data_IF_862772814035
#
_entry.id   IF_862772814035
#
_cell.length_a   1.000
_cell.length_b   1.000
_cell.length_c   1.000
_cell.angle_alpha   90.00
_cell.angle_beta   90.00
_cell.angle_gamma   90.00
#
_symmetry.space_group_name_H-M   'P 1'
#
loop_
_entity.id
_entity.type
_entity.pdbx_description
1 polymer ?
#
# COMPACT_ATOMS: atom_id res chain seq x y z
N UNK A 1 6.98 10.30 -19.44
CA UNK A 1 6.52 10.00 -18.06
C UNK A 1 7.44 11.01 -17.24
N UNK A 2 9.00 11.20 -17.31
CA UNK A 2 9.91 12.12 -17.01
C UNK A 2 9.88 13.50 -17.07
N UNK A 3 9.06 13.90 -18.73
CA UNK A 3 9.23 15.36 -19.18
C UNK A 3 7.72 15.65 -19.12
N UNK A 4 6.36 14.69 -18.57
CA UNK A 4 5.47 15.06 -18.99
C UNK A 4 4.85 15.51 -17.48
N UNK A 5 5.78 15.44 -16.22
CA UNK A 5 5.38 15.89 -14.64
C UNK A 5 4.11 15.29 -14.46
N UNK A 6 3.92 13.59 -15.11
CA UNK A 6 3.23 12.68 -14.16
C UNK A 6 3.05 12.20 -12.71
N UNK A 7 2.91 12.62 -12.06
CA UNK A 7 3.11 12.71 -10.90
C UNK A 7 4.32 13.24 -9.73
N UNK A 8 5.34 13.64 -10.69
CA UNK A 8 6.77 13.60 -10.03
C UNK A 8 6.50 15.60 -10.42
N UNK A 9 6.60 16.00 -9.38
CA UNK A 9 6.67 17.72 -9.52
C UNK A 9 8.11 18.38 -9.09
N UNK A 10 9.06 17.77 -9.21
CA UNK A 10 10.97 18.02 -9.08
C UNK A 10 11.60 16.97 -8.98
N UNK A 11 13.04 17.39 -9.48
CA UNK A 11 13.82 16.30 -8.91
C UNK A 11 14.61 16.65 -7.64
N UNK A 12 15.43 15.56 -6.80
CA UNK A 12 15.35 14.40 -7.03
C UNK A 12 14.25 13.54 -6.51
N UNK A 13 13.39 12.70 -7.12
CA UNK A 13 12.48 11.80 -6.78
C UNK A 13 12.57 10.47 -6.29
N UNK A 14 12.06 9.51 -5.30
CA UNK A 14 11.92 8.37 -5.87
C UNK A 14 10.77 7.91 -5.85
N UNK A 15 10.42 7.00 -6.87
CA UNK A 15 9.69 6.45 -7.58
C UNK A 15 9.27 4.83 -6.68
N UNK A 16 7.83 4.52 -6.47
CA UNK A 16 7.76 3.05 -6.38
C UNK A 16 6.65 3.25 -5.33
N UNK A 17 5.60 2.51 -5.13
CA UNK A 17 4.66 2.29 -4.21
C UNK A 17 4.02 0.91 -3.41
N UNK A 18 4.70 0.04 -3.30
CA UNK A 18 4.23 -1.34 -2.67
C UNK A 18 5.73 -1.73 -2.20
N UNK A 19 5.53 -1.75 -0.82
CA UNK A 19 6.54 -2.37 0.02
C UNK A 19 6.36 -2.69 1.77
N UNK A 20 7.08 -4.02 1.44
CA UNK A 20 7.06 -4.91 2.63
C UNK A 20 8.56 -4.88 4.01
N UNK A 21 8.36 -4.96 4.84
CA UNK A 21 9.52 -5.15 5.73
C UNK A 21 9.50 -4.97 7.26
N UNK A 22 10.41 -4.14 8.20
CA UNK A 22 10.03 -3.98 9.38
C UNK A 22 10.04 -2.64 10.41
N UNK A 23 8.77 -2.56 10.78
CA UNK A 23 8.88 -0.96 11.28
C UNK A 23 10.09 -1.11 12.59
N UNK A 24 11.33 0.39 11.74
CA UNK A 24 12.02 0.65 12.83
C UNK A 24 12.14 1.85 13.40
N UNK A 25 11.02 2.90 12.91
CA UNK A 25 10.30 3.91 14.01
C UNK A 25 9.23 4.40 13.53
N UNK A 26 8.77 4.69 14.73
CA UNK A 26 7.36 5.48 14.84
C UNK A 26 7.80 6.96 15.08
N UNK A 27 6.67 7.80 14.77
CA UNK A 27 6.57 8.98 14.74
C UNK A 27 5.52 9.01 16.00
N UNK A 28 6.01 10.59 16.63
CA UNK A 28 4.83 10.65 18.08
C UNK A 28 3.77 10.82 18.09
N UNK A 29 3.24 10.40 16.74
CA UNK A 29 1.77 10.98 16.24
C UNK A 29 0.87 9.57 16.11
N UNK A 30 1.69 8.53 16.00
CA UNK A 30 1.27 7.49 15.56
C UNK A 30 0.24 6.90 17.12
N UNK A 31 -0.68 6.05 16.55
CA UNK A 31 -1.73 5.76 17.89
C UNK A 31 -0.68 4.50 18.51
N UNK A 32 -1.15 4.29 20.02
CA UNK A 32 -0.45 3.43 20.66
C UNK A 32 -0.93 1.84 20.54
N UNK A 33 -2.33 2.03 19.55
CA UNK A 33 -2.51 0.92 18.94
C UNK A 33 -1.74 0.26 17.22
N UNK A 34 -1.13 1.28 17.19
CA UNK A 34 -0.47 1.01 15.41
C UNK A 34 0.84 0.40 16.22
N UNK A 35 0.96 -0.13 14.37
CA UNK A 35 2.66 -0.88 14.23
C UNK A 35 3.65 -0.79 15.31
N UNK A 36 4.22 -1.65 16.08
CA UNK A 36 5.04 -1.77 17.21
C UNK A 36 6.83 -1.83 16.10
N UNK A 37 7.94 -1.25 16.61
CA UNK A 37 8.78 -1.75 16.31
C UNK A 37 9.23 -3.23 15.79
N UNK A 38 9.92 -3.61 15.09
CA UNK A 38 10.49 -4.61 14.86
C UNK A 38 8.93 -5.52 14.38
N UNK A 39 7.79 -5.03 14.44
CA UNK A 39 7.09 -5.32 13.85
C UNK A 39 6.64 -5.71 11.91
N UNK A 40 6.47 -6.72 11.24
CA UNK A 40 6.43 -7.42 10.17
C UNK A 40 5.31 -6.60 9.37
N UNK A 41 5.72 -5.90 8.31
CA UNK A 41 4.20 -5.07 7.74
C UNK A 41 4.41 -5.09 6.45
N UNK A 42 3.58 -4.83 5.42
CA UNK A 42 3.30 -4.67 4.23
C UNK A 42 2.48 -3.32 4.36
N UNK A 43 2.64 -2.14 3.08
CA UNK A 43 2.28 -1.22 3.44
C UNK A 43 2.41 -0.29 2.39
N UNK A 44 1.08 0.84 1.72
CA UNK A 44 0.90 1.47 0.18
C UNK A 44 2.40 2.92 0.64
N UNK A 45 3.82 2.84 0.05
CA UNK A 45 4.08 4.42 0.20
C UNK A 45 3.50 5.17 -0.63
N UNK A 46 3.05 6.42 -0.40
CA UNK A 46 2.24 7.92 -0.76
C UNK A 46 2.83 8.50 -1.94
N UNK A 47 4.47 7.89 -2.51
CA UNK A 47 5.33 8.63 -3.24
C UNK A 47 4.72 9.41 -4.60
N UNK A 48 3.35 8.87 -4.73
CA UNK A 48 2.38 9.49 -6.41
C UNK A 48 1.77 10.40 -5.56
N UNK A 49 1.38 10.23 -4.28
CA UNK A 49 0.08 11.19 -3.22
C UNK A 49 1.35 12.55 -2.96
N UNK A 50 2.51 12.41 -2.31
CA UNK A 50 3.43 13.27 -2.30
C UNK A 50 4.76 14.45 -3.60
N UNK A 51 3.74 13.47 -4.91
CA UNK A 51 4.73 14.57 -5.87
C UNK A 51 6.07 13.99 -5.75
N UNK A 52 6.15 12.43 -5.70
CA UNK A 52 7.81 11.79 -5.80
C UNK A 52 8.62 12.82 -4.40
N UNK A 53 8.04 13.34 -3.56
CA UNK A 53 8.97 13.38 -2.66
C UNK A 53 9.93 11.54 -2.10
N UNK A 54 10.76 11.99 -2.19
CA UNK A 54 11.95 11.16 -2.31
C UNK A 54 11.69 10.66 -0.53
N UNK A 55 11.03 11.08 0.55
CA UNK A 55 11.18 10.67 2.22
C UNK A 55 9.77 9.84 1.60
N UNK A 56 9.02 9.26 0.97
CA UNK A 56 7.60 8.79 0.77
C UNK A 56 7.98 7.61 -0.73
N UNK A 57 9.04 7.44 -1.02
CA UNK A 57 9.33 6.57 -2.16
C UNK A 57 9.72 5.00 -2.35
N UNK A 58 9.17 3.80 -2.41
CA UNK A 58 9.47 2.91 -2.02
C UNK A 58 10.80 2.00 -2.29
N UNK A 59 11.17 2.66 -3.57
CA UNK A 59 12.46 2.07 -4.28
C UNK A 59 13.64 2.22 -3.36
N UNK A 60 13.91 2.45 -2.19
CA UNK A 60 14.91 2.40 -1.11
C UNK A 60 15.36 1.82 0.31
N UNK A 61 15.83 2.00 1.17
CA UNK A 61 15.88 0.70 2.33
C UNK A 61 15.03 1.08 3.41
N UNK A 62 14.40 2.31 3.19
CA UNK A 62 13.51 2.70 4.35
C UNK A 62 12.71 3.98 3.74
N UNK A 63 11.35 4.60 4.26
CA UNK A 63 10.92 5.18 4.09
C UNK A 63 9.63 5.52 4.56
N UNK A 64 9.26 6.63 4.50
CA UNK A 64 8.20 6.87 5.60
C UNK A 64 6.84 7.10 4.90
N UNK A 65 5.62 5.89 5.70
CA UNK A 65 4.64 5.79 5.22
C UNK A 65 3.40 6.34 6.50
N UNK A 66 2.28 6.47 6.14
CA UNK A 66 0.88 6.88 6.85
C UNK A 66 1.22 5.49 7.66
N UNK A 67 0.80 5.74 9.25
CA UNK A 67 0.55 4.76 9.72
C UNK A 67 -1.24 3.78 9.30
N UNK A 68 -1.69 4.38 9.08
CA UNK A 68 -3.30 4.16 8.50
C UNK A 68 -2.97 3.01 7.36
N UNK A 69 -2.18 3.28 6.66
CA UNK A 69 -1.50 2.49 5.37
C UNK A 69 -0.48 1.45 5.63
N UNK A 70 -0.39 0.63 6.95
CA UNK A 70 0.20 0.02 7.32
C UNK A 70 -0.55 -1.12 8.18
N UNK A 71 -0.52 -2.71 6.93
CA UNK A 71 -0.81 -3.98 7.37
C UNK A 71 0.31 -4.73 8.22
N UNK A 72 0.10 -5.09 9.21
CA UNK A 72 0.98 -6.04 9.91
C UNK A 72 0.84 -7.56 8.64
N UNK A 73 2.21 -8.11 8.54
CA UNK A 73 2.13 -9.04 7.66
C UNK A 73 2.34 -10.49 8.47
N UNK A 74 1.91 -11.27 7.67
CA UNK A 74 1.97 -12.40 8.65
C UNK A 74 3.45 -13.54 8.69
N UNK A 75 3.73 -14.19 9.36
CA UNK A 75 5.27 -15.00 9.51
C UNK A 75 5.52 -15.99 8.39
N UNK A 76 4.14 -16.43 8.24
CA UNK A 76 4.10 -17.53 6.99
C UNK A 76 4.14 -16.48 5.33
N UNK A 77 4.10 -15.21 5.63
CA UNK A 77 3.99 -14.41 4.05
C UNK A 77 6.04 -13.60 3.94
N UNK A 78 6.59 -14.21 2.80
CA UNK A 78 7.68 -13.78 2.42
C UNK A 78 7.88 -11.73 2.39
N UNK A 79 8.59 -11.23 2.69
CA UNK A 79 8.70 -10.00 2.13
C UNK A 79 8.30 -9.55 0.66
N UNK A 80 8.61 -10.68 -0.43
CA UNK A 80 8.99 -10.58 -1.78
C UNK A 80 7.09 -10.80 -1.75
N UNK A 81 6.16 -11.57 -1.55
CA UNK A 81 4.94 -11.99 -1.55
C UNK A 81 3.88 -10.47 -0.49
N UNK A 82 4.47 -10.20 0.27
CA UNK A 82 3.92 -9.39 1.30
C UNK A 82 4.02 -7.57 0.27
N UNK A 83 5.24 -7.56 -0.32
CA UNK A 83 5.28 -6.16 -1.32
C UNK A 83 4.47 -6.49 -2.98
N UNK A 84 3.92 -7.41 -3.01
CA UNK A 84 2.61 -7.66 -4.09
C UNK A 84 1.65 -7.26 -3.71
N UNK A 85 1.16 -7.19 -2.48
CA UNK A 85 -0.66 -6.92 -1.96
C UNK A 85 -1.13 -5.51 -2.01
N UNK A 86 -0.21 -4.28 -1.64
CA UNK A 86 -0.66 -3.04 -1.22
C UNK A 86 -1.91 -2.50 -2.51
N UNK A 87 -0.82 -2.22 -3.31
CA UNK A 87 -1.32 -1.65 -4.47
C UNK A 87 -2.51 -2.47 -5.01
N UNK A 88 -2.27 -3.96 -5.12
CA UNK A 88 -3.47 -4.99 -5.93
C UNK A 88 -4.50 -4.41 -5.19
N UNK A 89 -4.42 -4.85 -3.74
CA UNK A 89 -5.72 -4.28 -2.60
C UNK A 89 -6.26 -3.56 -3.04
N UNK A 90 -5.78 -2.48 -2.91
CA UNK A 90 -5.84 -1.01 -2.91
C UNK A 90 -7.03 -0.78 -4.17
N UNK A 91 -6.45 -1.29 -5.01
CA UNK A 91 -7.03 -0.77 -6.56
C UNK A 91 -8.17 -1.81 -6.50
N UNK A 92 -8.39 -3.22 -5.98
CA UNK A 92 -9.16 -3.82 -6.35
C UNK A 92 -10.50 -3.35 -5.50
N UNK A 93 -10.28 -3.00 -4.23
CA UNK A 93 -11.30 -2.29 -3.12
C UNK A 93 -11.51 -1.14 -4.17
N UNK A 94 -10.81 -0.47 -3.95
CA UNK A 94 -11.67 0.89 -4.83
C UNK A 94 -12.46 0.73 -5.94
N UNK A 95 -12.20 -0.40 -6.93
CA UNK A 95 -13.31 -0.99 -7.63
C UNK A 95 -14.37 -1.45 -7.26
N UNK A 96 -14.62 -1.99 -6.43
CA UNK A 96 -15.05 -2.86 -5.51
C UNK A 96 -16.29 -1.87 -4.99
N UNK A 97 -15.94 -0.65 -4.48
CA UNK A 97 -16.60 0.55 -3.84
C UNK A 97 -17.05 1.38 -4.49
N UNK A 98 -16.41 1.55 -5.66
CA UNK A 98 -17.06 2.32 -6.62
C UNK A 98 -18.25 1.77 -7.60
N UNK A 99 -17.93 0.61 -7.82
CA UNK A 99 -19.35 -0.60 -8.37
C UNK A 99 -20.73 -0.62 -7.35
N UNK A 100 -20.86 -0.12 -5.78
CA UNK A 100 -21.46 -0.33 -5.37
C UNK A 100 -21.71 -1.98 -4.95
N UNK A 101 -21.21 -2.97 -4.99
CA UNK A 101 -20.98 -4.28 -4.41
C UNK A 101 -20.89 -4.40 -3.10
N UNK A 102 -21.77 -5.03 -2.33
CA UNK A 102 -21.93 -5.94 -1.05
C UNK A 102 -21.02 -6.33 -0.68
N UNK A 103 -20.35 -6.34 0.52
CA UNK A 103 -19.02 -6.92 1.21
C UNK A 103 -19.37 -8.35 1.48
N UNK A 104 -20.75 -8.89 1.64
CA UNK A 104 -21.41 -10.22 1.47
C UNK A 104 -21.76 -10.84 0.43
N UNK A 105 -21.11 -10.01 -0.55
CA UNK A 105 -21.26 -10.74 -2.18
C UNK A 105 -21.15 -12.19 -2.52
N UNK A 106 -21.92 -13.30 -2.17
CA UNK A 106 -21.25 -14.74 -2.33
C UNK A 106 -21.68 -15.02 -3.74
N UNK A 107 -20.80 -15.58 -4.45
CA UNK A 107 -20.74 -16.76 -5.54
C UNK A 107 -21.52 -17.65 -5.24
N UNK A 108 -23.03 -18.02 -5.86
CA UNK A 108 -23.39 -19.21 -6.14
C UNK A 108 -23.63 -19.71 -7.03
N UNK A 109 -23.69 -21.08 -7.21
CA UNK A 109 -23.90 -21.57 -8.31
C UNK A 109 -24.89 -20.85 -9.41
N UNK A 110 -26.10 -20.16 -9.11
CA UNK A 110 -26.50 -19.98 -10.24
C UNK A 110 -25.98 -18.78 -10.87
N UNK A 111 -25.78 -17.60 -10.62
CA UNK A 111 -24.76 -17.29 -10.83
C UNK A 111 -23.19 -17.36 -11.92
N UNK A 112 -23.18 -18.76 -12.34
CA UNK A 112 -22.89 -19.13 -13.42
C UNK A 112 -23.25 -19.50 -14.67
N UNK A 113 -24.36 -19.30 -14.34
CA UNK A 113 -24.83 -19.08 -15.88
C UNK A 113 -25.35 -17.56 -16.19
N UNK A 114 -24.05 -17.37 -17.27
CA UNK A 114 -24.19 -15.43 -17.55
C UNK A 114 -25.59 -15.67 -18.42
N UNK A 115 -25.86 -14.25 -18.74
CA UNK A 115 -27.21 -13.69 -19.68
C UNK A 115 -26.37 -14.47 -20.79
#
# INVERSE_FOLDING_TARGET
MRDNGFVIASYPAIPGSDISGIVVAAGSSVPAAGPKIGTRVTALAPAFFMQGDPDHGAFQKKVLVPASSVCPLPDGISFNEGAILPMAVQTAMAAWYSVGLARDTKLTFADKKGS
#
